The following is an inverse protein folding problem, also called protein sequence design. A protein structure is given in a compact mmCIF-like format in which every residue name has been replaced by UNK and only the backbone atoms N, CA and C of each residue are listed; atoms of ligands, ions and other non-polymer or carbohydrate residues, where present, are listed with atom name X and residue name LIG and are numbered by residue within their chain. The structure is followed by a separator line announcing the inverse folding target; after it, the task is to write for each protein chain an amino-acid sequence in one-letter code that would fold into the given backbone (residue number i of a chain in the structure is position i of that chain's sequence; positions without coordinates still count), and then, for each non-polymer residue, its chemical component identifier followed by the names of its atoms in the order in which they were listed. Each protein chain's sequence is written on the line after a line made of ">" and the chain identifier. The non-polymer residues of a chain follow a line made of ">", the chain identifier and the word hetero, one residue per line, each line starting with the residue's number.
data_IF_921154375634
#
_entry.id   IF_921154375634
#
_cell.length_a   1.000
_cell.length_b   1.000
_cell.length_c   1.000
_cell.angle_alpha   90.00
_cell.angle_beta   90.00
_cell.angle_gamma   90.00
#
_symmetry.space_group_name_H-M   'P 1'
#
loop_
_entity.id
_entity.type
_entity.pdbx_description
1 polymer ?
#
# COMPACT_ATOMS: atom_id res chain seq x y z
N UNK A 1 -1.18 6.75 20.77
CA UNK A 1 -1.26 5.66 19.83
C UNK A 1 -1.87 4.58 20.04
N UNK A 2 -2.23 3.25 20.90
CA UNK A 2 -2.91 2.79 21.33
C UNK A 2 -4.71 2.94 21.21
N UNK A 3 -5.33 4.15 21.51
CA UNK A 3 -6.46 4.05 22.20
C UNK A 3 -6.84 4.82 20.57
N UNK A 4 -6.24 5.44 19.95
CA UNK A 4 -6.55 5.73 18.42
C UNK A 4 -6.73 4.94 17.44
N UNK A 5 -5.76 3.57 17.55
CA UNK A 5 -5.77 2.14 16.84
C UNK A 5 -7.20 1.29 17.12
N UNK A 6 -7.29 1.30 18.68
CA UNK A 6 -8.12 0.28 18.86
C UNK A 6 -9.84 1.17 18.78
N UNK A 7 -9.94 2.27 18.84
CA UNK A 7 -10.98 3.12 18.44
C UNK A 7 -11.70 2.44 17.04
N UNK A 8 -10.86 2.78 16.28
CA UNK A 8 -11.10 2.37 14.68
C UNK A 8 -11.08 0.47 14.46
N UNK A 9 -9.79 -0.15 15.23
CA UNK A 9 -10.16 -1.88 15.34
C UNK A 9 -11.80 -2.48 15.85
N UNK A 10 -12.06 -1.52 16.94
CA UNK A 10 -13.14 -2.06 17.88
C UNK A 10 -14.20 -1.38 17.14
N UNK A 11 -14.29 -0.53 16.21
CA UNK A 11 -15.42 0.40 15.98
C UNK A 11 -16.46 -0.27 15.91
N UNK A 12 -16.50 -1.86 15.59
CA UNK A 12 -17.87 -2.71 15.02
C UNK A 12 -18.22 -3.29 16.30
N UNK A 13 -17.67 -3.05 17.66
CA UNK A 13 -18.35 -3.75 18.53
C UNK A 13 -19.10 -2.47 19.25
N UNK A 14 -18.73 -1.33 19.00
CA UNK A 14 -19.78 -0.56 19.54
C UNK A 14 -21.17 -0.16 18.71
N UNK A 15 -22.25 -0.68 19.28
CA UNK A 15 -23.38 -0.45 18.76
C UNK A 15 -23.97 0.65 19.43
N UNK A 16 -24.99 1.27 18.40
CA UNK A 16 -25.77 2.61 18.90
C UNK A 16 -27.01 1.95 19.21
N UNK A 17 -26.87 1.24 20.21
CA UNK A 17 -28.85 0.47 19.98
C UNK A 17 -29.15 0.57 21.60
N UNK A 18 -28.32 1.49 22.53
CA UNK A 18 -28.89 1.98 23.88
C UNK A 18 -27.98 0.93 25.15
N UNK A 19 -27.72 -0.28 24.63
CA UNK A 19 -27.15 -1.15 25.26
C UNK A 19 -25.81 -0.75 26.22
N UNK A 20 -24.90 -0.18 25.42
CA UNK A 20 -23.97 0.36 25.64
C UNK A 20 -23.32 1.98 25.44
N UNK A 21 -23.31 2.50 26.61
CA UNK A 21 -22.75 4.06 26.48
C UNK A 21 -21.67 4.71 25.71
N UNK A 22 -21.24 5.34 25.28
CA UNK A 22 -20.14 6.01 24.25
C UNK A 22 -18.91 5.82 25.64
N UNK A 23 -19.48 6.19 26.58
CA UNK A 23 -18.36 6.83 28.17
C UNK A 23 -18.04 4.98 28.41
N UNK A 24 -18.88 3.75 28.66
CA UNK A 24 -18.53 2.82 28.86
C UNK A 24 -17.72 2.52 27.81
N UNK A 25 -17.89 2.34 26.41
CA UNK A 25 -16.91 1.60 25.23
C UNK A 25 -15.79 2.76 25.18
N UNK A 26 -15.69 3.91 25.98
CA UNK A 26 -14.38 4.51 25.77
C UNK A 26 -13.10 4.02 27.10
N UNK A 27 -14.30 3.91 28.02
CA UNK A 27 -13.68 2.64 28.81
C UNK A 27 -12.77 1.62 28.90
N UNK A 28 -13.73 0.82 28.04
CA UNK A 28 -13.10 -0.73 27.70
C UNK A 28 -11.96 -0.49 26.90
N UNK A 29 -11.89 0.72 25.98
CA UNK A 29 -10.81 1.27 24.78
C UNK A 29 -9.77 0.97 26.03
N UNK A 30 -9.87 2.35 26.99
CA UNK A 30 -8.83 2.48 27.85
C UNK A 30 -7.82 1.39 28.58
N UNK A 31 -8.94 0.14 29.28
CA UNK A 31 -8.74 -1.26 30.02
C UNK A 31 -7.80 -1.72 28.80
N UNK A 32 -8.30 -1.96 27.73
CA UNK A 32 -7.52 -3.17 26.32
C UNK A 32 -6.02 -2.44 26.07
N UNK A 33 -6.05 -0.91 26.25
CA UNK A 33 -4.28 -0.09 25.63
C UNK A 33 -4.03 -0.54 26.78
N UNK A 34 -4.18 -0.67 28.37
CA UNK A 34 -3.70 -1.16 29.08
C UNK A 34 -2.75 -1.94 29.46
N UNK A 35 -3.89 -3.06 29.10
CA UNK A 35 -3.37 -5.15 29.11
C UNK A 35 -2.52 -4.74 27.65
N UNK A 36 -2.73 -4.16 26.27
CA UNK A 36 -1.85 -4.32 25.49
C UNK A 36 -0.48 -3.46 25.42
N UNK A 37 0.01 -2.32 26.16
CA UNK A 37 1.11 -2.26 26.84
C UNK A 37 1.90 -2.77 28.06
N UNK A 38 1.23 -3.58 28.93
CA UNK A 38 1.57 -4.83 29.80
C UNK A 38 2.08 -5.77 29.45
N UNK A 39 1.69 -6.37 27.69
CA UNK A 39 1.86 -7.19 27.19
C UNK A 39 2.96 -6.81 26.29
N UNK A 40 3.00 -5.69 25.52
CA UNK A 40 4.39 -5.30 25.02
C UNK A 40 5.75 -4.90 25.68
N UNK A 41 5.39 -4.48 27.14
CA UNK A 41 6.51 -4.54 28.02
C UNK A 41 7.01 -5.84 28.36
N UNK A 42 5.91 -7.04 28.70
CA UNK A 42 6.74 -8.51 28.76
C UNK A 42 6.77 -9.27 28.02
N UNK A 43 6.29 -8.89 26.28
CA UNK A 43 7.10 -9.17 25.28
C UNK A 43 9.12 -8.44 25.08
N UNK A 44 9.13 -7.23 25.54
CA UNK A 44 10.01 -7.07 25.50
C UNK A 44 11.37 -7.05 26.05
N UNK A 45 10.54 -7.70 27.39
CA UNK A 45 11.90 -8.43 28.10
C UNK A 45 12.13 -9.69 27.92
N UNK A 46 11.40 -10.33 27.18
CA UNK A 46 11.05 -11.91 26.90
C UNK A 46 12.50 -11.64 25.79
N UNK A 47 12.05 -11.09 24.62
CA UNK A 47 13.29 -10.21 23.50
C UNK A 47 14.71 -10.14 24.02
N UNK A 48 15.09 -9.11 24.90
CA UNK A 48 16.21 -8.61 25.53
C UNK A 48 16.85 -10.01 26.22
N UNK A 49 15.93 -11.14 26.91
CA UNK A 49 16.59 -11.93 27.72
C UNK A 49 16.82 -13.12 26.42
N UNK A 50 16.07 -13.37 25.58
CA UNK A 50 16.35 -14.42 24.21
C UNK A 50 17.46 -14.13 23.61
N UNK A 51 17.47 -12.28 23.12
CA UNK A 51 18.36 -12.29 22.21
C UNK A 51 19.39 -10.68 22.54
N UNK A 52 20.25 -11.32 23.53
CA UNK A 52 20.71 -9.85 23.90
C UNK A 52 21.84 -9.40 23.34
N UNK A 53 22.21 -9.93 21.79
CA UNK A 53 23.53 -9.73 20.97
C UNK A 53 22.97 -8.80 19.65
N UNK A 54 21.57 -8.70 19.45
CA UNK A 54 20.56 -8.08 18.42
C UNK A 54 20.05 -6.89 18.78
N UNK A 55 20.35 -6.23 17.57
CA UNK A 55 19.91 -4.85 17.39
C UNK A 55 18.30 -4.60 17.49
N UNK A 56 17.65 -4.32 18.33
CA UNK A 56 15.96 -4.60 18.41
C UNK A 56 15.58 -3.00 17.58
N UNK A 57 14.61 -3.39 16.41
CA UNK A 57 14.37 -2.56 15.85
C UNK A 57 12.48 -2.39 16.35
N UNK A 58 11.87 -1.10 15.95
CA UNK A 58 10.61 -0.48 16.58
C UNK A 58 9.72 -0.30 15.71
N UNK A 59 8.70 -0.14 15.14
CA UNK A 59 7.77 0.17 14.27
C UNK A 59 7.22 1.44 15.16
N UNK A 60 7.48 1.60 16.29
CA UNK A 60 7.11 2.62 17.37
C UNK A 60 8.13 3.67 17.02
N UNK A 61 7.64 4.98 17.31
CA UNK A 61 8.58 6.28 17.36
C UNK A 61 9.39 6.00 19.10
N UNK A 62 10.49 5.98 18.83
CA UNK A 62 11.54 5.80 20.40
C UNK A 62 12.24 7.03 20.67
N UNK A 63 13.43 7.08 21.64
CA UNK A 63 13.89 8.43 21.81
C UNK A 63 15.92 7.47 21.55
N UNK A 64 15.89 6.26 21.33
CA UNK A 64 16.57 5.82 20.61
C UNK A 64 17.82 5.57 21.37
N UNK A 65 17.22 5.16 22.60
CA UNK A 65 18.32 4.58 23.99
C UNK A 65 18.58 2.97 23.71
N UNK A 66 17.22 1.96 23.67
CA UNK A 66 17.15 0.83 23.37
C UNK A 66 16.40 -0.13 22.61
N UNK A 67 16.01 1.22 21.50
CA UNK A 67 15.73 0.71 20.17
C UNK A 67 15.87 1.44 19.23
N UNK A 68 15.71 1.15 17.65
CA UNK A 68 15.73 1.77 16.69
C UNK A 68 14.39 1.93 16.01
N UNK A 69 14.28 2.87 15.87
CA UNK A 69 12.64 3.32 15.29
C UNK A 69 13.30 3.06 13.69
N UNK A 70 11.97 2.50 13.00
CA UNK A 70 12.47 2.04 11.57
C UNK A 70 10.91 2.22 10.92
N UNK A 71 10.89 2.98 9.81
CA UNK A 71 9.72 3.05 8.59
C UNK A 71 9.61 1.40 7.48
N UNK A 72 8.17 0.69 7.82
CA UNK A 72 8.60 -0.62 7.57
C UNK A 72 7.94 -0.76 5.89
N UNK A 73 7.16 0.56 6.11
CA UNK A 73 6.72 0.97 4.44
C UNK A 73 7.57 2.55 3.81
N UNK A 74 7.58 2.04 2.61
CA UNK A 74 8.39 3.32 1.93
C UNK A 74 7.62 4.18 2.06
N UNK A 75 8.83 5.29 2.34
CA UNK A 75 8.88 6.83 2.31
C UNK A 75 7.32 7.47 2.97
N UNK A 76 7.23 6.19 3.69
CA UNK A 76 6.33 6.79 4.91
C UNK A 76 6.23 7.94 5.74
N UNK A 77 6.06 9.28 5.96
CA UNK A 77 6.27 10.43 6.28
C UNK A 77 5.85 10.47 7.70
N UNK A 78 5.08 9.46 7.80
CA UNK A 78 4.19 9.00 9.53
C UNK A 78 4.20 7.17 9.89
N UNK A 79 4.22 7.18 11.25
CA UNK A 79 4.57 6.00 11.85
C UNK A 79 3.12 5.63 11.28
N UNK A 80 2.77 4.54 10.45
CA UNK A 80 1.91 3.89 9.43
C UNK A 80 2.81 2.39 9.27
N UNK A 81 1.59 1.62 9.68
CA UNK A 81 1.80 -0.09 9.58
C UNK A 81 1.12 -0.86 8.34
N UNK A 82 1.90 -1.81 7.77
CA UNK A 82 1.23 -2.47 6.78
C UNK A 82 -0.05 -3.04 7.66
N UNK A 83 0.01 -3.21 8.59
CA UNK A 83 -1.50 -4.06 8.99
C UNK A 83 -2.74 -3.54 9.41
N UNK A 84 -2.23 -1.85 9.30
CA UNK A 84 -3.13 -0.88 9.89
C UNK A 84 -3.20 0.16 8.80
N UNK A 85 -2.90 -0.02 7.30
CA UNK A 85 -3.59 0.77 6.39
C UNK A 85 -3.30 -0.36 4.75
N UNK A 86 -4.06 0.51 3.92
CA UNK A 86 -3.79 0.09 2.08
C UNK A 86 -2.68 0.77 1.63
N UNK A 87 -2.54 0.35 0.99
CA UNK A 87 -0.96 1.29 -0.23
C UNK A 87 -2.09 2.05 -1.55
N UNK A 88 -1.79 2.81 -1.63
CA UNK A 88 -2.49 3.52 -2.86
C UNK A 88 -1.32 4.28 -3.22
N UNK A 89 -1.24 4.09 -4.60
CA UNK A 89 -0.56 4.62 -5.81
C UNK A 89 -0.93 6.01 -7.01
N UNK A 90 -0.37 7.05 -7.05
CA UNK A 90 -0.60 7.79 -7.54
C UNK A 90 0.18 7.90 -9.17
N UNK A 91 -0.16 8.63 -9.96
CA UNK A 91 -0.03 8.09 -11.14
C UNK A 91 1.48 8.65 -11.30
N UNK A 92 1.75 9.76 -10.53
CA UNK A 92 3.10 10.18 -10.67
C UNK A 92 4.49 9.17 -9.93
N UNK A 93 3.91 7.95 -9.59
CA UNK A 93 4.44 6.91 -8.91
C UNK A 93 4.88 7.43 -7.39
N UNK A 94 4.63 8.07 -6.67
CA UNK A 94 4.11 8.20 -4.96
C UNK A 94 2.91 7.25 -4.19
N UNK A 95 3.87 6.53 -3.56
CA UNK A 95 2.99 5.71 -2.20
C UNK A 95 2.34 6.61 -1.10
N UNK A 96 1.26 6.44 -1.26
CA UNK A 96 0.25 6.91 -0.51
C UNK A 96 -0.50 5.33 0.70
N UNK A 97 -0.40 5.80 2.32
CA UNK A 97 -0.43 4.60 3.01
C UNK A 97 -1.88 5.35 4.14
N UNK A 98 -2.63 5.15 3.84
CA UNK A 98 -3.78 5.37 5.01
C UNK A 98 -5.04 3.70 4.90
N UNK A 99 -6.30 4.73 5.62
CA UNK A 99 -7.07 3.56 6.23
C UNK A 99 -8.28 3.30 4.49
N UNK A 100 -8.46 1.82 4.90
CA UNK A 100 -9.41 1.56 3.48
C UNK A 100 -9.98 2.42 3.19
N UNK A 101 -11.10 2.86 4.39
CA UNK A 101 -12.22 3.65 4.26
C UNK A 101 -12.73 5.14 3.74
N UNK A 102 -10.94 5.81 3.71
CA UNK A 102 -10.61 7.06 3.15
C UNK A 102 -10.33 6.85 2.11
N UNK A 103 -9.49 5.54 1.33
CA UNK A 103 -9.45 5.79 0.00
C UNK A 103 -10.81 4.73 -0.72
N UNK A 104 -11.58 4.22 -0.07
CA UNK A 104 -13.41 3.67 -0.44
C UNK A 104 -14.40 5.18 -0.59
N UNK A 105 -13.92 6.10 0.59
CA UNK A 105 -14.44 7.51 0.23
C UNK A 105 -14.22 8.79 -0.93
N UNK A 106 -13.10 8.18 -1.37
CA UNK A 106 -12.03 8.86 -2.31
C UNK A 106 -12.89 8.75 -3.87
N UNK A 107 -13.07 9.67 -4.56
CA UNK A 107 -14.20 8.75 -6.06
C UNK A 107 -13.27 8.93 -7.17
N UNK A 108 -11.74 9.89 -7.02
CA UNK A 108 -10.80 10.06 -7.55
C UNK A 108 -9.90 8.62 -7.64
N UNK A 109 -10.06 7.53 -6.70
CA UNK A 109 -9.85 6.08 -6.25
C UNK A 109 -10.63 5.10 -6.80
N UNK A 110 -9.64 4.22 -7.33
CA UNK A 110 -10.36 2.95 -7.49
C UNK A 110 -9.25 1.76 -7.19
N UNK A 111 -10.14 0.26 -6.76
CA UNK A 111 -9.60 -0.40 -6.14
C UNK A 111 -9.02 -1.68 -7.28
N UNK A 112 -7.74 -1.93 -7.40
CA UNK A 112 -7.13 -3.03 -8.16
C UNK A 112 -7.18 -4.34 -7.73
N UNK A 113 -7.38 -5.04 -8.50
CA UNK A 113 -7.41 -6.22 -7.66
C UNK A 113 -6.42 -6.96 -8.90
N UNK A 114 -5.68 -8.17 -8.07
CA UNK A 114 -4.75 -8.48 -8.72
C UNK A 114 -5.17 -10.02 -8.06
N UNK A 115 -5.06 -11.34 -9.06
CA UNK A 115 -5.25 -12.59 -9.45
C UNK A 115 -6.70 -13.03 -8.33
N UNK A 116 -7.37 -11.84 -8.74
CA UNK A 116 -8.94 -12.09 -8.20
C UNK A 116 -9.26 -11.57 -6.80
N UNK A 117 -7.75 -11.09 -6.07
CA UNK A 117 -8.23 -10.94 -5.31
C UNK A 117 -7.60 -9.20 -4.93
N UNK A 118 -8.61 -8.13 -3.69
CA UNK A 118 -8.03 -6.73 -3.59
C UNK A 118 -6.58 -6.26 -3.31
N UNK A 119 -5.92 -5.85 -4.03
CA UNK A 119 -4.65 -5.41 -3.67
C UNK A 119 -3.88 -4.28 -3.49
N UNK A 120 -4.58 -3.53 -3.62
CA UNK A 120 -4.26 -1.66 -3.53
C UNK A 120 -5.22 -0.71 -4.15
N UNK A 121 -5.11 0.73 -3.90
CA UNK A 121 -5.89 1.58 -4.50
C UNK A 121 -4.83 2.39 -5.17
N UNK A 122 -5.42 2.96 -6.42
CA UNK A 122 -4.61 3.88 -7.54
C UNK A 122 -5.40 4.90 -7.51
N UNK A 123 -5.19 5.99 -8.12
CA UNK A 123 -5.82 7.24 -8.76
C UNK A 123 -6.47 6.95 -10.48
N UNK A 124 -7.48 7.55 -10.49
CA UNK A 124 -8.06 6.86 -11.62
C UNK A 124 -7.57 7.62 -12.56
N UNK A 125 -7.28 6.99 -13.92
CA UNK A 125 -6.05 7.48 -14.74
C UNK A 125 -6.31 7.07 -16.41
N UNK A 126 -6.92 7.73 -17.00
CA UNK A 126 -6.87 7.22 -18.58
C UNK A 126 -6.05 6.41 -19.41
N UNK A 127 -4.71 6.95 -18.58
CA UNK A 127 -3.50 6.33 -19.05
C UNK A 127 -3.40 4.70 -18.88
N UNK A 128 -4.47 4.27 -18.03
CA UNK A 128 -5.10 2.76 -17.85
C UNK A 128 -5.78 2.33 -18.67
N UNK A 129 -6.42 2.91 -19.66
CA UNK A 129 -7.55 2.53 -19.89
C UNK A 129 -7.26 1.85 -21.61
N UNK A 130 -6.60 0.93 -21.84
CA UNK A 130 -5.78 -0.40 -23.19
C UNK A 130 -6.81 -0.89 -23.36
N UNK A 131 -6.90 -0.26 -25.22
CA UNK A 131 -7.68 -1.44 -25.76
C UNK A 131 -7.53 -2.69 -25.10
N UNK A 132 -6.19 -3.52 -24.99
CA UNK A 132 -5.81 -4.69 -25.23
C UNK A 132 -5.79 -4.27 -23.43
N UNK A 133 -6.34 -5.09 -22.41
CA UNK A 133 -6.44 -5.21 -21.39
C UNK A 133 -4.51 -5.05 -20.69
N UNK A 134 -4.59 -4.53 -19.93
CA UNK A 134 -3.00 -4.45 -19.09
C UNK A 134 -3.14 -4.43 -17.49
N UNK A 135 -2.07 -5.01 -16.95
CA UNK A 135 -2.03 -4.57 -15.50
C UNK A 135 -0.98 -3.83 -15.47
N UNK A 136 -1.31 -2.74 -14.66
CA UNK A 136 -0.11 -1.90 -14.65
C UNK A 136 0.01 -1.44 -12.84
N UNK A 137 1.67 -2.01 -13.04
CA UNK A 137 2.31 -2.40 -11.55
C UNK A 137 3.22 -1.42 -11.04
N UNK A 138 3.27 -0.43 -9.99
CA UNK A 138 4.28 0.43 -9.75
C UNK A 138 5.76 -0.87 -9.50
N UNK A 139 6.87 -0.19 -9.66
CA UNK A 139 7.91 -0.58 -9.57
C UNK A 139 8.93 0.50 -7.88
N UNK A 140 9.31 -0.66 -6.79
CA UNK A 140 9.72 -0.09 -6.10
C UNK A 140 11.29 0.26 -6.74
N UNK A 141 11.71 1.53 -6.17
CA UNK A 141 11.64 2.40 -5.45
C UNK A 141 10.36 3.45 -6.48
N UNK A 142 10.70 3.45 -7.40
CA UNK A 142 10.14 4.49 -8.94
C UNK A 142 9.65 3.30 -9.80
N UNK A 143 9.43 3.99 -10.87
CA UNK A 143 8.68 3.69 -11.71
C UNK A 143 7.37 2.41 -12.12
N UNK A 144 7.10 2.05 -13.40
CA UNK A 144 5.60 1.34 -13.46
C UNK A 144 6.23 0.02 -14.52
N UNK A 145 5.48 -1.00 -14.14
CA UNK A 145 5.41 -1.94 -15.10
C UNK A 145 4.05 -2.22 -15.29
N UNK A 146 4.14 -2.29 -16.97
CA UNK A 146 2.88 -2.63 -17.76
C UNK A 146 3.34 -4.15 -18.33
N UNK A 147 2.31 -4.95 -17.52
CA UNK A 147 2.05 -6.63 -18.59
C UNK A 147 0.68 -6.51 -18.77
N UNK A 148 0.96 -7.37 -20.37
CA UNK A 148 -0.67 -7.27 -21.14
C UNK A 148 -1.31 -8.40 -20.06
N UNK A 149 -2.39 -8.50 -19.66
CA UNK A 149 -3.27 -9.85 -19.30
C UNK A 149 -3.36 -10.72 -20.22
N UNK A 150 -3.41 -10.29 -21.70
CA UNK A 150 -3.55 -11.46 -22.27
C UNK A 150 -2.22 -12.19 -23.23
N UNK A 151 -2.29 -12.53 -24.51
CA UNK A 151 -1.42 -12.12 -25.28
C UNK A 151 -1.28 -11.42 -25.93
N UNK A 152 -0.08 -10.34 -26.27
CA UNK A 152 -0.29 -9.12 -26.75
C UNK A 152 1.12 -8.90 -27.95
N UNK A 153 1.09 -8.41 -28.98
CA UNK A 153 1.75 -8.28 -29.50
C UNK A 153 2.62 -7.06 -29.29
N UNK A 154 3.69 -6.68 -29.51
CA UNK A 154 4.65 -5.44 -29.25
C UNK A 154 4.05 -4.33 -30.04
N UNK A 155 3.22 -4.78 -31.23
CA UNK A 155 2.35 -3.71 -32.31
C UNK A 155 1.45 -3.31 -32.20
N UNK A 156 1.05 -3.89 -30.65
CA UNK A 156 -0.74 -3.39 -30.35
C UNK A 156 -0.48 -2.63 -29.21
N UNK A 157 1.04 -2.20 -28.79
CA UNK A 157 1.16 -1.36 -27.59
C UNK A 157 0.37 -0.07 -27.41
N UNK A 158 -0.19 1.03 -27.06
CA UNK A 158 -0.43 2.37 -27.45
C UNK A 158 0.19 3.39 -26.89
N UNK A 159 1.20 3.29 -27.72
CA UNK A 159 2.46 4.07 -27.38
C UNK A 159 2.22 5.63 -26.58
N UNK A 160 0.99 6.23 -27.21
CA UNK A 160 0.27 7.30 -26.51
C UNK A 160 0.20 7.53 -24.69
N UNK A 161 -0.32 6.34 -24.93
CA UNK A 161 -0.17 6.00 -23.38
C UNK A 161 0.97 4.91 -22.30
N UNK A 162 1.83 4.86 -23.14
CA UNK A 162 2.93 4.42 -22.41
C UNK A 162 4.04 5.97 -22.31
N UNK A 163 3.87 6.81 -23.36
CA UNK A 163 4.44 8.15 -23.70
C UNK A 163 4.38 8.97 -22.11
N UNK A 164 2.55 8.92 -22.15
CA UNK A 164 1.91 9.86 -21.22
C UNK A 164 2.59 9.23 -20.03
N UNK A 165 2.35 8.09 -19.91
CA UNK A 165 2.79 7.08 -18.12
C UNK A 165 4.33 7.59 -17.91
N UNK A 166 5.07 7.60 -18.66
CA UNK A 166 6.80 7.90 -18.75
C UNK A 166 6.79 9.71 -18.51
N UNK A 167 5.73 10.64 -18.64
CA UNK A 167 6.20 11.77 -18.64
C UNK A 167 5.36 11.93 -17.08
N UNK A 168 4.64 10.99 -16.17
CA UNK A 168 4.54 11.18 -15.06
C UNK A 168 5.45 10.38 -14.03
N UNK A 169 5.62 9.00 -14.42
CA UNK A 169 6.42 8.18 -13.37
C UNK A 169 7.63 7.72 -14.50
N UNK A 170 8.56 7.62 -14.07
CA UNK A 170 9.92 6.65 -14.55
C UNK A 170 10.40 6.33 -13.93
N UNK A 171 10.86 5.51 -14.49
CA UNK A 171 11.07 4.71 -15.69
C UNK A 171 9.86 4.00 -16.05
N UNK A 172 9.44 3.58 -17.20
CA UNK A 172 7.75 2.63 -17.93
C UNK A 172 8.53 1.58 -18.56
N UNK A 173 8.40 0.43 -18.00
CA UNK A 173 8.89 -1.05 -18.49
C UNK A 173 7.53 -1.64 -18.91
N UNK A 174 7.91 -1.80 -19.96
CA UNK A 174 6.75 -2.51 -20.92
C UNK A 174 7.69 -4.00 -20.76
N UNK A 175 6.76 -5.33 -20.59
CA UNK A 175 7.15 -6.06 -20.52
C UNK A 175 6.29 -7.20 -20.72
N UNK A 176 6.74 -8.45 -20.61
CA UNK A 176 4.75 -9.84 -21.36
C UNK A 176 4.57 -9.84 -22.85
N UNK A 177 4.70 -9.02 -23.67
CA UNK A 177 4.76 -8.61 -24.62
C UNK A 177 5.41 -9.68 -25.54
N UNK A 178 4.56 -10.07 -26.45
CA UNK A 178 5.31 -10.96 -27.90
C UNK A 178 5.70 -9.85 -28.75
N UNK A 179 6.81 -11.14 -29.66
CA UNK A 179 7.14 -9.96 -31.08
C UNK A 179 8.20 -9.18 -30.25
N UNK A 180 8.46 -8.99 -29.33
CA UNK A 180 9.58 -7.97 -29.19
C UNK A 180 11.01 -7.83 -29.54
N UNK A 181 11.48 -8.90 -30.22
CA UNK A 181 12.88 -9.08 -31.15
C UNK A 181 12.28 -8.65 -32.47
N UNK A 182 11.20 -8.97 -33.53
CA UNK A 182 10.50 -8.36 -34.45
C UNK A 182 11.13 -6.88 -34.96
N UNK A 183 11.99 -6.49 -35.39
CA UNK A 183 12.72 -5.07 -35.38
C UNK A 183 12.05 -4.72 -37.12
N UNK A 184 11.41 -5.42 -37.84
CA UNK A 184 10.88 -5.00 -38.92
C UNK A 184 9.45 -4.43 -38.37
N UNK A 185 8.99 -5.09 -37.61
CA UNK A 185 7.44 -5.32 -37.35
C UNK A 185 6.96 -3.80 -36.42
N UNK A 186 8.56 -3.41 -34.95
CA UNK A 186 8.46 -2.68 -34.29
C UNK A 186 9.03 -1.30 -35.17
N UNK A 187 9.72 -1.24 -36.75
CA UNK A 187 9.76 -0.22 -37.41
C UNK A 187 8.20 0.01 -38.12
N UNK A 188 7.62 -0.83 -38.64
CA UNK A 188 6.56 -0.31 -39.40
C UNK A 188 5.12 0.24 -38.88
N UNK A 189 5.35 0.04 -37.45
CA UNK A 189 4.44 1.00 -36.13
C UNK A 189 4.95 1.99 -35.99
N UNK A 190 5.79 2.44 -36.32
CA UNK A 190 6.47 3.83 -35.87
C UNK A 190 6.42 4.94 -36.84
N UNK A 191 5.91 4.48 -38.74
CA UNK A 191 5.49 5.30 -39.63
C UNK A 191 3.91 5.45 -39.64
#
# INVERSE_FOLDING_TARGET
>A
GYIKFLTKDLEHLYVENGTTSRKAHKKYLGNVAKAMITRGAAFAEAIIKNYPGYIRLSIHPSNGLTKISINVLPRSSKPVTPWHSAPCYTVDGRFIYGWREVFDANPELELVHKNGRPWCYRFKSELYNWSSPVAVDPIYPCGMMVTPVNPTSISQIEMEKAQGLAHENSPVVLRGFTDTHDHELIAQKAE
#
